data_IF_647164475464
#
_entry.id   IF_647164475464
#
_cell.length_a   1.000
_cell.length_b   1.000
_cell.length_c   1.000
_cell.angle_alpha   90.00
_cell.angle_beta   90.00
_cell.angle_gamma   90.00
#
_symmetry.space_group_name_H-M   'P 1'
#
loop_
_entity.id
_entity.type
_entity.pdbx_description
1 polymer ?
#
# COMPACT_ATOMS: atom_id res chain seq x y z
N UNK A 1 -12.49 -10.48 -35.11
CA UNK A 1 -13.30 -10.69 -33.53
C UNK A 1 -12.59 -9.64 -32.70
N UNK A 2 -13.17 -8.88 -32.19
CA UNK A 2 -12.79 -7.95 -31.14
C UNK A 2 -13.96 -8.03 -29.35
N UNK A 3 -13.05 -7.62 -28.59
CA UNK A 3 -14.11 -8.13 -27.27
C UNK A 3 -13.91 -6.53 -26.38
N UNK A 4 -14.85 -5.75 -26.72
CA UNK A 4 -15.19 -4.88 -25.65
C UNK A 4 -15.74 -5.13 -24.33
N UNK A 5 -15.26 -4.58 -23.44
CA UNK A 5 -15.52 -4.51 -21.72
C UNK A 5 -16.19 -3.11 -22.10
N UNK A 6 -17.02 -2.67 -21.14
CA UNK A 6 -17.82 -1.51 -20.85
C UNK A 6 -18.01 -1.38 -19.53
N UNK A 7 -17.81 -0.33 -18.05
CA UNK A 7 -18.09 -0.24 -16.88
C UNK A 7 -17.34 -1.30 -16.35
N UNK A 8 -16.18 -1.55 -16.15
CA UNK A 8 -15.46 -2.47 -15.37
C UNK A 8 -15.06 -1.52 -14.69
N UNK A 9 -14.99 -2.53 -13.20
CA UNK A 9 -15.11 -1.69 -11.71
C UNK A 9 -14.34 -2.82 -11.07
N UNK A 10 -13.20 -2.21 -9.87
CA UNK A 10 -12.67 -3.00 -9.19
C UNK A 10 -12.52 -2.63 -7.71
N UNK A 11 -13.14 -3.59 -6.97
CA UNK A 11 -12.73 -2.36 -5.48
C UNK A 11 -12.31 -4.19 -4.30
N UNK A 12 -11.34 -2.72 -3.66
CA UNK A 12 -11.08 -3.84 -2.55
C UNK A 12 -11.19 -3.63 -1.12
N UNK A 13 -11.88 -4.32 0.19
CA UNK A 13 -11.65 -3.95 1.21
C UNK A 13 -10.26 -4.39 2.08
N UNK A 14 -9.76 -3.63 3.14
CA UNK A 14 -8.55 -4.08 3.48
C UNK A 14 -8.44 -3.44 4.39
N UNK A 15 -8.16 -4.07 5.42
CA UNK A 15 -7.18 -3.62 7.08
C UNK A 15 -5.84 -3.77 7.07
N UNK A 16 -5.18 -2.38 7.57
CA UNK A 16 -4.32 -2.41 7.89
C UNK A 16 -3.63 -3.06 9.30
N UNK A 17 -2.63 -4.25 9.63
CA UNK A 17 -2.03 -4.83 10.44
C UNK A 17 -0.74 -4.19 10.88
N UNK A 18 -0.22 -4.79 11.97
CA UNK A 18 1.41 -4.60 12.05
C UNK A 18 2.08 -5.87 12.63
N UNK A 19 2.86 -6.38 11.62
CA UNK A 19 3.65 -7.51 12.37
C UNK A 19 4.34 -6.91 13.64
N UNK A 20 4.49 -7.75 14.73
CA UNK A 20 4.99 -7.20 16.23
C UNK A 20 6.22 -7.42 16.28
N UNK A 21 6.89 -8.57 15.04
CA UNK A 21 8.10 -9.36 15.57
C UNK A 21 9.32 -7.85 14.16
N UNK A 22 8.56 -7.76 13.07
CA UNK A 22 9.07 -6.98 12.26
C UNK A 22 9.13 -5.92 11.72
N UNK A 23 8.01 -5.14 12.04
CA UNK A 23 7.51 -3.71 12.62
C UNK A 23 7.76 -3.37 11.58
N UNK A 24 6.60 -4.30 10.28
CA UNK A 24 6.37 -4.36 8.74
C UNK A 24 4.63 -4.33 8.87
N UNK A 25 4.24 -3.47 8.01
CA UNK A 25 2.24 -3.72 7.99
C UNK A 25 2.04 -4.56 7.00
N UNK A 26 1.15 -5.32 7.48
CA UNK A 26 0.26 -6.14 6.77
C UNK A 26 -0.60 -6.05 6.26
N UNK A 27 -1.41 -6.57 5.22
CA UNK A 27 -2.69 -5.86 4.94
C UNK A 27 -4.03 -7.42 4.82
N UNK A 28 -4.63 -7.09 5.94
CA UNK A 28 -5.60 -8.13 5.72
C UNK A 28 -6.95 -7.83 4.75
N UNK A 29 -6.92 -8.02 3.43
CA UNK A 29 -7.96 -8.01 2.34
C UNK A 29 -9.19 -9.34 2.53
N UNK A 30 -9.90 -8.47 3.24
CA UNK A 30 -11.62 -9.54 3.59
C UNK A 30 -12.52 -9.36 2.59
N UNK A 31 -12.32 -8.02 1.44
CA UNK A 31 -13.28 -8.02 0.33
C UNK A 31 -12.33 -7.83 -1.00
N UNK A 32 -13.03 -8.40 -1.59
CA UNK A 32 -12.20 -8.21 -3.10
C UNK A 32 -13.03 -8.53 -4.38
N UNK A 33 -13.66 -7.43 -5.36
CA UNK A 33 -14.77 -7.82 -6.10
C UNK A 33 -14.84 -7.18 -7.36
N UNK A 34 -14.70 -7.86 -8.61
CA UNK A 34 -14.97 -7.65 -9.72
C UNK A 34 -15.88 -7.56 -10.30
N UNK A 35 -16.31 -6.09 -11.70
CA UNK A 35 -17.35 -6.47 -12.49
C UNK A 35 -16.79 -6.13 -13.38
N UNK A 36 -17.00 -6.59 -13.91
CA UNK A 36 -16.68 -6.60 -15.55
C UNK A 36 -18.19 -5.55 -16.32
N UNK A 37 -18.87 -5.37 -15.91
CA UNK A 37 -20.00 -4.83 -16.72
C UNK A 37 -20.71 -5.15 -17.74
N UNK A 38 -20.44 -4.53 -18.82
CA UNK A 38 -21.12 -4.40 -20.37
C UNK A 38 -19.96 -5.23 -21.41
N UNK A 39 -20.35 -6.27 -22.26
CA UNK A 39 -19.47 -6.57 -22.93
C UNK A 39 -20.13 -6.74 -24.18
N UNK A 40 -19.39 -6.34 -25.13
CA UNK A 40 -19.87 -6.45 -26.48
C UNK A 40 -18.48 -8.01 -27.59
N UNK A 41 -19.02 -8.22 -28.02
CA UNK A 41 -18.43 -9.30 -28.74
C UNK A 41 -18.87 -9.49 -30.32
N UNK A 42 -17.97 -8.66 -31.61
CA UNK A 42 -17.54 -8.46 -32.28
C UNK A 42 -17.35 -9.49 -33.12
N UNK A 43 -17.81 -10.11 -34.29
CA UNK A 43 -17.29 -11.15 -35.12
C UNK A 43 -18.09 -11.00 -36.44
N UNK A 44 -17.08 -11.58 -37.65
CA UNK A 44 -18.27 -11.43 -38.89
C UNK A 44 -18.75 -12.19 -39.11
N UNK A 45 -18.64 -13.36 -38.53
CA UNK A 45 -19.61 -14.48 -38.79
C UNK A 45 -20.42 -14.45 -37.62
N UNK A 46 -21.82 -14.18 -37.74
CA UNK A 46 -23.04 -14.44 -36.83
C UNK A 46 -23.48 -15.25 -35.66
N UNK A 47 -23.08 -16.62 -36.05
CA UNK A 47 -22.77 -17.54 -35.17
C UNK A 47 -21.97 -18.06 -34.18
N UNK A 48 -20.67 -17.37 -34.44
CA UNK A 48 -19.48 -17.16 -33.93
C UNK A 48 -19.55 -16.03 -33.20
N UNK A 49 -20.41 -15.06 -33.80
CA UNK A 49 -20.52 -13.74 -32.65
C UNK A 49 -21.28 -14.19 -31.23
N UNK A 50 -22.63 -14.78 -31.29
CA UNK A 50 -23.33 -15.19 -30.65
C UNK A 50 -22.48 -16.48 -29.58
N UNK A 51 -21.89 -17.33 -30.32
CA UNK A 51 -21.06 -18.22 -29.06
C UNK A 51 -20.16 -17.54 -28.36
N UNK A 52 -19.47 -16.64 -29.20
CA UNK A 52 -18.22 -16.38 -27.94
C UNK A 52 -18.95 -15.00 -27.16
N UNK A 53 -20.18 -14.50 -27.49
CA UNK A 53 -21.01 -13.84 -26.34
C UNK A 53 -21.23 -14.56 -25.36
N UNK A 54 -21.85 -15.20 -25.23
CA UNK A 54 -22.06 -16.00 -24.36
C UNK A 54 -21.05 -16.56 -23.46
N UNK A 55 -20.63 -17.50 -24.07
CA UNK A 55 -18.87 -17.58 -23.44
C UNK A 55 -18.17 -16.70 -22.55
N UNK A 56 -18.27 -15.31 -23.28
CA UNK A 56 -17.10 -14.96 -22.70
C UNK A 56 -18.09 -13.99 -21.41
N UNK A 57 -19.40 -13.93 -21.81
CA UNK A 57 -20.39 -13.41 -20.47
C UNK A 57 -20.55 -14.67 -19.10
N UNK A 58 -20.16 -15.94 -19.71
CA UNK A 58 -20.15 -17.04 -18.75
C UNK A 58 -19.13 -17.08 -17.78
N UNK A 59 -18.11 -16.72 -19.04
CA UNK A 59 -16.34 -16.69 -18.17
C UNK A 59 -15.98 -15.47 -16.92
N UNK A 60 -16.92 -14.17 -17.61
CA UNK A 60 -16.87 -13.43 -16.69
C UNK A 60 -17.09 -13.38 -15.53
N UNK A 61 -18.68 -13.60 -15.46
CA UNK A 61 -19.48 -14.09 -14.45
C UNK A 61 -18.32 -15.42 -13.11
N UNK A 62 -17.96 -16.17 -13.79
CA UNK A 62 -17.28 -17.28 -13.36
C UNK A 62 -15.95 -16.14 -12.83
N UNK A 63 -15.38 -15.09 -13.00
CA UNK A 63 -13.97 -14.44 -12.70
C UNK A 63 -15.02 -14.02 -11.44
N UNK A 64 -15.62 -12.98 -11.89
CA UNK A 64 -16.48 -12.21 -10.48
C UNK A 64 -16.61 -13.14 -9.42
N UNK A 65 -17.04 -14.04 -9.14
CA UNK A 65 -17.16 -15.43 -8.28
C UNK A 65 -15.55 -15.52 -7.58
N UNK A 66 -14.76 -16.00 -8.45
CA UNK A 66 -13.39 -16.26 -8.02
C UNK A 66 -13.11 -15.67 -7.52
N UNK A 67 -12.88 -14.37 -7.92
CA UNK A 67 -11.98 -13.04 -7.30
C UNK A 67 -12.72 -12.61 -5.88
N UNK A 68 -13.72 -12.88 -6.04
CA UNK A 68 -14.40 -12.39 -4.20
C UNK A 68 -13.53 -13.62 -3.40
N UNK A 69 -13.11 -15.14 -3.78
CA UNK A 69 -13.01 -16.28 -2.55
C UNK A 69 -11.50 -16.42 -2.73
N UNK A 70 -10.57 -16.09 -4.07
CA UNK A 70 -9.00 -16.19 -4.52
C UNK A 70 -8.48 -14.75 -4.12
N UNK A 71 -9.04 -14.09 -4.76
CA UNK A 71 -8.32 -12.64 -4.42
C UNK A 71 -8.10 -12.22 -3.68
N UNK A 72 -8.86 -12.19 -2.48
CA UNK A 72 -8.79 -12.40 -1.09
C UNK A 72 -7.90 -12.96 -0.34
N UNK A 73 -7.33 -14.15 -0.69
CA UNK A 73 -6.76 -15.18 -0.01
C UNK A 73 -5.38 -14.43 -0.80
N UNK A 74 -5.39 -14.78 -1.69
CA UNK A 74 -3.87 -13.87 -2.67
C UNK A 74 -3.69 -12.85 -1.56
N UNK A 75 -4.43 -11.83 -2.13
CA UNK A 75 -3.87 -10.26 -2.14
C UNK A 75 -3.57 -10.01 -0.58
N UNK A 76 -4.15 -11.03 0.59
CA UNK A 76 -3.96 -10.91 1.58
C UNK A 76 -1.97 -11.28 2.02
N UNK A 77 -2.04 -12.51 1.73
CA UNK A 77 -0.33 -12.20 1.33
C UNK A 77 0.84 -11.57 0.34
N UNK A 78 -0.16 -11.30 -0.82
CA UNK A 78 0.84 -10.32 -1.55
C UNK A 78 1.03 -8.73 -1.40
N UNK A 79 0.13 -8.23 -0.63
CA UNK A 79 0.00 -6.89 -0.29
C UNK A 79 1.59 -6.70 0.44
N UNK A 80 1.30 -7.06 1.75
CA UNK A 80 2.60 -7.20 2.96
C UNK A 80 4.00 -7.11 2.17
N UNK A 81 4.36 -8.29 1.55
CA UNK A 81 5.89 -8.21 0.64
C UNK A 81 6.07 -7.09 -0.09
N UNK A 82 5.14 -6.76 -1.14
CA UNK A 82 4.93 -5.65 -2.09
C UNK A 82 4.80 -4.53 -1.43
N UNK A 83 4.23 -4.37 -0.20
CA UNK A 83 4.49 -3.14 0.58
C UNK A 83 6.23 -2.48 1.23
N UNK A 84 6.59 -3.44 1.79
CA UNK A 84 7.98 -3.76 1.89
C UNK A 84 9.26 -3.31 1.39
N UNK A 85 8.90 -4.02 0.13
CA UNK A 85 9.81 -4.30 -1.26
C UNK A 85 9.62 -2.32 -1.57
N UNK A 86 8.47 -2.01 -1.89
CA UNK A 86 8.20 -0.53 -2.47
C UNK A 86 8.67 0.31 -1.65
N UNK A 87 8.77 -0.02 -0.28
CA UNK A 87 9.15 1.09 0.89
C UNK A 87 9.91 1.16 1.11
N UNK A 88 11.35 -0.42 0.25
CA UNK A 88 12.87 -0.19 0.55
C UNK A 88 12.89 -0.96 2.15
N UNK A 89 12.45 -1.93 2.55
CA UNK A 89 12.11 -2.16 3.84
C UNK A 89 12.07 -1.20 4.74
N UNK A 90 11.01 -0.22 4.61
CA UNK A 90 11.30 1.01 5.67
C UNK A 90 12.42 1.75 5.69
N UNK A 91 13.06 1.59 5.23
CA UNK A 91 14.44 2.37 4.93
C UNK A 91 14.96 3.36 3.99
N UNK A 92 15.07 4.35 4.45
CA UNK A 92 15.56 5.45 3.29
C UNK A 92 17.11 6.20 3.64
N UNK A 93 17.75 6.51 2.56
CA UNK A 93 18.96 7.50 3.07
C UNK A 93 18.76 8.82 3.25
N UNK A 94 19.38 9.35 4.37
CA UNK A 94 18.97 11.31 4.74
C UNK A 94 20.55 11.53 4.68
N UNK A 95 20.84 12.65 4.30
CA UNK A 95 22.17 13.35 4.43
C UNK A 95 21.66 14.48 5.84
N UNK A 96 22.18 14.51 6.79
CA UNK A 96 22.04 15.60 7.83
C UNK A 96 23.17 16.22 7.46
N UNK A 97 23.12 17.65 7.37
CA UNK A 97 24.21 18.90 7.96
C UNK A 97 24.46 18.81 9.42
N UNK A 98 26.21 19.22 9.23
CA UNK A 98 26.74 19.20 11.33
C UNK A 98 25.98 19.96 11.84
N UNK A 99 25.57 19.45 13.27
CA UNK A 99 24.62 20.27 14.42
C UNK A 99 25.16 21.73 14.65
N UNK A 100 26.88 21.82 14.42
CA UNK A 100 27.79 22.75 14.64
C UNK A 100 27.47 23.59 13.68
N UNK A 101 27.23 25.06 14.05
CA UNK A 101 27.38 26.29 13.06
C UNK A 101 28.45 26.54 12.47
N UNK A 102 29.20 26.63 11.28
CA UNK A 102 30.44 26.95 10.51
C UNK A 102 31.22 25.78 10.17
N UNK A 103 30.43 24.60 10.54
CA UNK A 103 31.12 23.39 9.42
C UNK A 103 30.44 23.34 8.32
N UNK A 104 31.08 22.76 7.49
CA UNK A 104 30.46 22.65 5.98
C UNK A 104 30.55 20.81 5.96
N UNK A 105 29.96 20.02 7.19
CA UNK A 105 30.25 18.51 7.01
C UNK A 105 28.92 17.92 6.74
N UNK A 106 28.66 17.09 6.17
CA UNK A 106 27.23 16.05 6.08
C UNK A 106 27.55 14.95 6.55
N UNK A 107 26.65 14.08 6.72
CA UNK A 107 26.76 12.50 6.99
C UNK A 107 25.72 11.73 6.47
N UNK A 108 25.70 10.98 6.17
CA UNK A 108 24.65 9.83 5.30
C UNK A 108 24.28 9.28 6.55
N UNK A 109 23.28 9.07 6.96
CA UNK A 109 22.18 8.02 7.59
C UNK A 109 21.12 7.76 7.24
N UNK A 110 21.25 6.51 7.64
CA UNK A 110 20.08 5.29 7.16
C UNK A 110 18.78 5.59 8.37
N UNK A 111 17.58 6.62 7.76
CA UNK A 111 16.29 6.42 9.05
C UNK A 111 15.85 5.51 8.21
N UNK A 112 15.67 4.78 9.93
CA UNK A 112 14.42 3.61 9.52
C UNK A 112 12.87 4.22 9.88
N UNK A 113 12.00 4.49 9.05
CA UNK A 113 10.49 4.69 9.62
C UNK A 113 9.44 3.40 9.84
N UNK A 114 9.81 1.94 10.26
CA UNK A 114 9.12 1.49 10.33
C UNK A 114 8.30 1.68 11.49
N UNK A 115 6.98 1.24 11.52
CA UNK A 115 5.63 1.29 12.57
C UNK A 115 6.12 0.22 13.72
N UNK A 116 5.89 1.26 14.73
CA UNK A 116 6.25 0.70 16.37
C UNK A 116 4.57 0.27 16.96
N UNK A 117 3.59 0.75 16.43
CA UNK A 117 1.90 0.24 16.22
C UNK A 117 1.21 0.34 15.47
N UNK A 118 0.27 -0.42 15.30
CA UNK A 118 -0.96 -0.36 14.06
C UNK A 118 -1.40 0.74 13.93
N UNK A 119 -1.61 1.23 12.90
CA UNK A 119 -1.77 2.45 11.91
C UNK A 119 -3.39 2.64 13.02
N UNK A 120 -3.35 4.33 13.48
CA UNK A 120 -5.02 4.33 13.28
C UNK A 120 -5.77 4.95 12.67
N UNK A 121 -7.06 4.25 11.96
CA UNK A 121 -7.55 4.94 10.63
C UNK A 121 -8.99 5.72 11.58
N UNK A 122 -8.98 6.86 11.39
CA UNK A 122 -10.61 7.20 11.85
C UNK A 122 -11.03 7.88 10.63
N UNK A 123 -12.22 8.72 10.87
CA UNK A 123 -12.82 9.44 9.87
C UNK A 123 -12.26 10.73 9.51
N UNK A 124 -11.46 10.21 7.62
CA UNK A 124 -10.70 11.36 7.30
C UNK A 124 -8.88 11.11 7.50
N UNK A 125 -8.90 10.61 8.40
CA UNK A 125 -7.29 10.37 8.82
C UNK A 125 -6.40 9.39 9.14
N UNK A 126 -5.25 8.66 8.53
CA UNK A 126 -4.72 7.23 8.45
C UNK A 126 -3.28 8.20 9.68
N UNK A 127 -3.50 8.21 10.56
CA UNK A 127 -1.62 8.25 11.45
C UNK A 127 -1.24 6.88 11.88
N UNK A 128 -0.04 7.01 11.84
CA UNK A 128 1.13 6.08 11.22
C UNK A 128 2.09 6.31 12.82
N UNK A 129 2.73 5.63 13.46
CA UNK A 129 3.26 5.56 14.32
C UNK A 129 4.36 4.67 13.55
N UNK A 130 5.81 6.22 13.72
CA UNK A 130 7.26 5.43 13.37
C UNK A 130 8.36 5.37 14.13
N UNK A 131 9.33 4.51 14.39
CA UNK A 131 10.36 4.82 14.77
C UNK A 131 11.15 5.84 14.90
N UNK A 132 11.62 6.34 13.78
CA UNK A 132 12.39 7.33 13.59
C UNK A 132 13.89 7.19 13.72
N UNK A 133 14.15 5.86 13.58
CA UNK A 133 15.67 5.82 14.13
C UNK A 133 16.91 6.51 12.99
N UNK A 134 17.64 7.27 13.44
CA UNK A 134 19.09 7.25 12.26
C UNK A 134 19.86 6.56 12.79
N UNK A 135 20.48 5.76 11.59
CA UNK A 135 21.30 4.53 11.95
C UNK A 135 22.93 5.08 10.86
N UNK A 136 23.53 4.90 11.51
CA UNK A 136 25.45 5.43 11.24
C UNK A 136 26.64 4.56 11.21
N UNK A 137 26.58 3.47 9.85
CA UNK A 137 27.11 2.45 10.16
C UNK A 137 26.53 1.15 10.76
N UNK A 138 27.05 0.65 11.95
CA UNK A 138 26.81 0.08 13.04
C UNK A 138 26.21 0.71 14.12
N UNK A 139 26.01 1.72 14.44
CA UNK A 139 25.18 2.62 15.56
C UNK A 139 24.18 2.80 15.24
N UNK A 140 23.11 2.67 15.97
CA UNK A 140 21.44 3.25 16.00
C UNK A 140 21.55 3.98 17.28
N UNK A 141 21.21 5.56 17.06
CA UNK A 141 20.60 5.98 18.50
C UNK A 141 19.08 5.61 18.58
N UNK A 142 19.30 4.69 19.10
CA UNK A 142 17.90 3.75 20.06
C UNK A 142 17.14 4.58 20.93
N UNK A 143 17.06 5.98 21.15
CA UNK A 143 16.68 6.65 22.17
C UNK A 143 15.83 7.95 22.24
N UNK A 144 15.23 8.25 21.06
CA UNK A 144 14.50 9.47 20.38
C UNK A 144 13.34 8.78 20.94
N UNK A 145 12.30 9.73 21.80
CA UNK A 145 10.73 9.17 22.08
C UNK A 145 9.84 8.89 20.54
N UNK A 146 9.39 8.09 20.67
CA UNK A 146 7.97 7.65 19.83
C UNK A 146 7.40 9.15 19.19
N UNK A 147 7.86 9.22 18.00
CA UNK A 147 7.23 10.23 17.41
C UNK A 147 6.09 10.14 17.08
N UNK A 148 4.65 10.83 17.06
CA UNK A 148 3.60 10.82 16.41
C UNK A 148 3.64 11.03 15.00
N UNK A 149 3.24 10.65 13.56
CA UNK A 149 3.21 11.52 12.53
C UNK A 149 1.64 11.55 12.07
N UNK A 150 1.16 12.65 11.82
CA UNK A 150 -0.13 12.99 11.95
C UNK A 150 -0.01 13.69 10.08
N UNK A 151 -0.66 12.80 9.15
CA UNK A 151 -0.84 13.46 7.80
C UNK A 151 -2.01 14.41 7.83
N UNK A 152 -1.53 15.71 7.58
CA UNK A 152 -2.89 16.46 7.57
C UNK A 152 -3.38 16.45 6.26
N UNK A 153 -4.59 16.84 6.00
CA UNK A 153 -5.06 16.44 4.48
C UNK A 153 -5.54 17.59 4.02
N UNK A 154 -4.84 18.96 4.62
CA UNK A 154 -5.03 20.37 4.53
C UNK A 154 -3.98 21.05 3.90
N UNK A 155 -2.45 20.19 3.70
CA UNK A 155 -1.38 20.72 3.52
C UNK A 155 -0.44 19.59 2.55
N UNK A 156 -0.34 19.89 1.54
CA UNK A 156 0.43 19.11 0.24
C UNK A 156 2.09 18.15 0.96
N UNK A 157 2.42 18.87 2.26
CA UNK A 157 3.07 17.55 2.63
C UNK A 157 3.19 17.55 4.30
N UNK A 158 3.50 16.45 4.35
CA UNK A 158 3.13 15.49 5.87
C UNK A 158 4.21 15.97 6.75
N UNK A 159 3.79 16.84 7.81
CA UNK A 159 4.91 17.36 8.48
C UNK A 159 4.88 16.36 9.73
N UNK A 160 6.19 16.24 9.95
CA UNK A 160 6.98 15.36 11.46
C UNK A 160 6.86 16.71 12.03
N UNK A 161 5.87 15.92 13.19
CA UNK A 161 5.58 16.93 14.32
C UNK A 161 6.39 16.49 15.67
N UNK A 162 7.91 16.43 15.66
CA UNK A 162 8.28 15.69 17.09
C UNK A 162 7.50 17.18 18.52
N UNK A 163 6.46 16.17 19.30
CA UNK A 163 6.19 16.80 20.48
C UNK A 163 6.58 16.41 21.54
N UNK A 164 7.79 17.52 22.21
CA UNK A 164 8.40 17.30 23.31
C UNK A 164 7.01 17.20 24.51
N UNK A 165 7.14 15.87 25.00
CA UNK A 165 6.80 15.71 26.46
C UNK A 165 7.50 15.13 27.68
#
# INVERSE_FOLDING_TARGET
MRLKVHDFDFAMEADITLDQNTGFLGFDVYNCKINFGGTAFEHDNWIVAIAGYFLTTYMFVIFENTTSIFGTAILTHLLGPITEEFLNGYKTEITLPSPFPGQESEATFEFDFRNTHAPLINEGDISFYLSGDLIYGMNSCVNFDKGKLIFDPTREASQILITDQ
#
